data_IF_758595920642
#
_entry.id   IF_758595920642
#
_cell.length_a   1.000
_cell.length_b   1.000
_cell.length_c   1.000
_cell.angle_alpha   90.00
_cell.angle_beta   90.00
_cell.angle_gamma   90.00
#
_symmetry.space_group_name_H-M   'P 1'
#
loop_
_entity.id
_entity.type
_entity.pdbx_description
1 polymer ?
#
# COMPACT_ATOMS: atom_id res chain seq x y z
N UNK A 1 -21.66 10.82 -4.40
CA UNK A 1 -21.56 9.28 -4.05
C UNK A 1 -20.96 8.94 -2.54
N UNK A 2 -22.09 7.56 -2.12
CA UNK A 2 -22.01 7.31 -0.49
C UNK A 2 -20.10 6.67 -0.96
N UNK A 3 -19.61 5.68 -1.89
CA UNK A 3 -18.49 4.88 -1.96
C UNK A 3 -17.62 6.06 -3.31
N UNK A 4 -16.31 5.82 -2.56
CA UNK A 4 -15.60 6.33 -2.99
C UNK A 4 -14.89 5.22 -4.55
N UNK A 5 -14.80 6.06 -5.93
CA UNK A 5 -14.37 5.50 -7.00
C UNK A 5 -12.69 5.53 -6.86
N UNK A 6 -12.31 4.11 -6.66
CA UNK A 6 -10.99 3.78 -6.39
C UNK A 6 -9.30 4.07 -8.33
N UNK A 7 -9.04 5.07 -8.13
CA UNK A 7 -8.25 4.67 -9.00
C UNK A 7 -6.72 4.47 -8.73
N UNK A 8 -6.34 3.76 -9.58
CA UNK A 8 -4.76 2.98 -9.16
C UNK A 8 -4.14 2.87 -10.32
N UNK A 9 -2.77 2.65 -10.38
CA UNK A 9 -1.76 2.41 -11.77
C UNK A 9 -0.53 1.48 -11.14
N UNK A 10 0.18 0.85 -12.08
CA UNK A 10 1.10 0.20 -11.66
C UNK A 10 2.22 0.87 -12.68
N UNK A 11 3.63 1.26 -12.34
CA UNK A 11 4.49 1.62 -13.41
C UNK A 11 5.91 0.42 -13.42
N UNK A 12 5.65 0.61 -14.72
CA UNK A 12 7.09 -0.73 -14.68
C UNK A 12 8.52 0.08 -15.65
N UNK A 13 8.06 1.08 -15.90
CA UNK A 13 9.49 1.87 -16.10
C UNK A 13 10.34 2.16 -15.05
N UNK A 14 12.21 1.61 -15.72
CA UNK A 14 12.67 1.98 -14.86
C UNK A 14 13.66 2.77 -14.36
N UNK A 15 13.17 3.82 -15.22
CA UNK A 15 13.65 5.02 -15.20
C UNK A 15 12.98 5.91 -13.68
N UNK A 16 12.10 5.35 -13.38
CA UNK A 16 11.47 5.43 -11.77
C UNK A 16 12.36 5.32 -10.93
N UNK A 17 13.41 4.92 -11.17
CA UNK A 17 15.05 4.66 -10.41
C UNK A 17 15.34 5.82 -9.87
N UNK A 18 15.13 6.60 -11.00
CA UNK A 18 16.36 8.14 -11.32
C UNK A 18 15.16 8.86 -10.64
N UNK A 19 15.45 9.50 -9.22
CA UNK A 19 14.98 10.88 -8.88
C UNK A 19 14.23 12.08 -9.83
N UNK A 20 15.14 12.78 -10.63
CA UNK A 20 15.19 13.65 -11.72
C UNK A 20 13.33 13.26 -12.58
N UNK A 21 13.54 12.07 -12.66
CA UNK A 21 12.64 11.81 -13.52
C UNK A 21 10.91 10.71 -12.97
N UNK A 22 11.38 10.40 -11.61
CA UNK A 22 10.22 9.97 -10.56
C UNK A 22 9.41 11.17 -10.25
N UNK A 23 10.34 12.39 -9.81
CA UNK A 23 9.38 13.40 -9.24
C UNK A 23 8.26 13.79 -10.01
N UNK A 24 8.84 14.50 -11.09
CA UNK A 24 7.72 14.81 -12.28
C UNK A 24 6.51 13.67 -12.11
N UNK A 25 7.06 12.12 -12.17
CA UNK A 25 5.81 10.81 -12.61
C UNK A 25 5.02 11.18 -11.01
N UNK A 26 5.20 11.07 -10.01
CA UNK A 26 4.52 11.10 -8.51
C UNK A 26 3.33 12.46 -8.45
N UNK A 27 4.38 13.44 -9.05
CA UNK A 27 3.31 15.09 -8.95
C UNK A 27 2.10 14.41 -9.80
N UNK A 28 2.49 14.16 -11.04
CA UNK A 28 1.45 13.88 -12.47
C UNK A 28 0.39 12.83 -12.07
N UNK A 29 0.80 12.16 -11.13
CA UNK A 29 -0.04 10.97 -10.64
C UNK A 29 -0.97 11.46 -9.50
N UNK A 30 -0.42 12.41 -8.29
CA UNK A 30 -1.51 13.00 -7.63
C UNK A 30 -2.62 14.04 -8.39
N UNK A 31 -2.01 14.41 -9.41
CA UNK A 31 -3.03 15.65 -10.51
C UNK A 31 -3.90 15.04 -11.30
N UNK A 32 -3.32 13.65 -11.33
CA UNK A 32 -4.34 12.52 -12.29
C UNK A 32 -5.30 12.28 -11.47
N UNK A 33 -5.46 12.66 -9.49
CA UNK A 33 -6.60 11.78 -8.76
C UNK A 33 -6.19 10.66 -8.73
N UNK A 34 -5.06 10.07 -8.53
CA UNK A 34 -4.84 8.48 -8.32
C UNK A 34 -4.28 8.36 -7.07
N UNK A 35 -5.30 7.35 -6.40
CA UNK A 35 -5.38 7.26 -4.91
C UNK A 35 -3.75 6.16 -4.33
N UNK A 36 -3.41 5.20 -5.35
CA UNK A 36 -2.57 4.60 -5.64
C UNK A 36 -1.51 4.48 -6.39
N UNK A 37 -0.45 4.05 -6.27
CA UNK A 37 0.45 3.56 -6.85
C UNK A 37 1.58 2.34 -6.68
N UNK A 38 1.51 1.30 -7.55
CA UNK A 38 1.70 0.16 -7.56
C UNK A 38 3.08 -0.03 -8.18
N UNK A 39 4.14 -0.09 -7.46
CA UNK A 39 6.01 -0.12 -8.01
C UNK A 39 6.48 -1.31 -7.31
N UNK A 40 6.97 -2.19 -8.34
CA UNK A 40 8.33 -3.28 -8.05
C UNK A 40 7.48 -4.32 -9.45
N UNK A 41 6.56 -4.70 -10.06
CA UNK A 41 6.58 -5.45 -11.41
C UNK A 41 7.05 -5.19 -12.40
N UNK A 42 7.92 -6.13 -12.62
CA UNK A 42 8.76 -6.08 -14.04
C UNK A 42 9.57 -5.04 -14.75
N UNK A 43 10.71 -5.41 -14.55
CA UNK A 43 11.97 -4.65 -14.76
C UNK A 43 13.21 -4.56 -14.74
N UNK A 44 14.39 -4.09 -15.32
CA UNK A 44 15.50 -4.44 -14.56
C UNK A 44 15.42 -2.72 -14.06
N UNK A 45 15.32 -2.95 -12.44
CA UNK A 45 15.52 -2.04 -11.22
C UNK A 45 16.62 -2.45 -10.40
N UNK A 46 17.70 -1.32 -10.52
CA UNK A 46 18.87 -1.43 -9.67
C UNK A 46 18.77 -1.46 -8.25
N UNK A 47 17.29 -1.74 -7.32
CA UNK A 47 16.83 -1.09 -6.38
C UNK A 47 15.13 -1.75 -6.01
N UNK A 48 15.31 -2.21 -4.91
CA UNK A 48 14.24 -2.48 -4.18
C UNK A 48 12.86 -1.37 -4.31
N UNK A 49 11.70 -1.91 -4.48
CA UNK A 49 10.74 -0.79 -4.54
C UNK A 49 10.45 -0.29 -3.05
N UNK A 50 10.60 -1.26 -2.07
CA UNK A 50 10.25 -0.75 -0.49
C UNK A 50 11.58 0.66 -0.40
N UNK A 51 12.67 0.59 -1.21
CA UNK A 51 13.66 1.74 -1.08
C UNK A 51 13.22 2.91 -1.77
N UNK A 52 12.77 2.42 -3.10
CA UNK A 52 12.16 4.02 -3.96
C UNK A 52 10.98 4.34 -3.15
N UNK A 53 10.29 3.45 -2.65
CA UNK A 53 8.99 4.14 -2.24
C UNK A 53 8.90 4.87 -0.53
N UNK A 54 10.15 4.36 0.06
CA UNK A 54 10.73 5.47 1.28
C UNK A 54 10.97 6.89 0.99
N UNK A 55 12.08 7.07 -0.15
CA UNK A 55 12.19 7.99 -0.83
C UNK A 55 11.24 9.04 -1.78
N UNK A 56 10.01 8.12 -1.98
CA UNK A 56 8.42 9.15 -2.15
C UNK A 56 7.64 9.62 -1.31
N UNK A 57 8.03 8.77 -0.61
CA UNK A 57 6.85 9.12 0.65
C UNK A 57 6.70 10.72 0.75
N UNK A 58 7.40 11.32 1.11
CA UNK A 58 7.26 12.82 1.43
C UNK A 58 7.51 13.54 0.66
N UNK A 59 7.38 13.48 -0.58
CA UNK A 59 7.07 14.11 -1.78
C UNK A 59 5.53 13.97 -2.56
N UNK A 60 4.88 13.26 -1.83
CA UNK A 60 3.57 13.33 -2.29
C UNK A 60 2.79 13.47 -0.89
N UNK A 61 1.20 13.83 -0.87
CA UNK A 61 0.67 14.31 -0.09
C UNK A 61 -0.86 13.59 0.41
N UNK A 62 -0.94 12.66 -0.80
CA UNK A 62 -2.43 11.91 -1.15
C UNK A 62 -2.42 10.63 -1.69
N UNK A 63 -1.19 10.57 -2.27
CA UNK A 63 -1.04 9.14 -3.31
C UNK A 63 -0.46 8.28 -2.34
N UNK A 64 -1.37 7.04 -2.18
CA UNK A 64 -1.03 5.53 -1.76
C UNK A 64 0.49 4.82 -2.40
N UNK A 65 1.17 4.52 -1.94
CA UNK A 65 2.39 4.04 -2.51
C UNK A 65 2.52 2.38 -1.96
N UNK A 66 2.36 1.52 -2.77
CA UNK A 66 2.44 0.11 -2.87
C UNK A 66 3.27 -0.73 -3.63
N UNK A 67 4.18 -1.02 -2.60
CA UNK A 67 5.59 -1.68 -3.14
C UNK A 67 4.99 -3.27 -3.42
N UNK A 68 5.46 -4.08 -4.62
CA UNK A 68 5.39 -5.29 -5.01
C UNK A 68 6.46 -5.72 -4.31
N UNK A 69 6.58 -6.96 -3.82
CA UNK A 69 7.54 -7.53 -3.32
C UNK A 69 7.52 -8.86 -3.67
N UNK A 70 8.18 -9.77 -4.31
CA UNK A 70 8.11 -11.01 -4.46
C UNK A 70 8.67 -11.89 -3.73
N UNK A 71 7.55 -13.26 -3.04
CA UNK A 71 8.07 -13.58 -1.83
C UNK A 71 9.41 -14.65 -1.86
N UNK A 72 10.01 -14.83 -2.85
CA UNK A 72 11.28 -15.83 -3.12
C UNK A 72 12.13 -14.66 -3.01
N UNK A 73 12.61 -13.25 -2.81
CA UNK A 73 13.13 -12.11 -3.15
C UNK A 73 13.42 -11.54 -1.29
N UNK A 74 12.90 -12.11 -0.58
CA UNK A 74 12.53 -10.80 1.09
C UNK A 74 12.36 -11.78 2.10
N UNK A 75 12.79 -11.66 2.84
CA UNK A 75 12.87 -11.91 4.13
C UNK A 75 11.81 -10.88 4.90
N UNK A 76 10.53 -11.47 5.76
CA UNK A 76 9.55 -11.07 6.58
C UNK A 76 9.64 -9.72 6.55
N UNK A 77 11.05 -10.13 7.71
CA UNK A 77 11.18 -9.04 8.78
C UNK A 77 12.01 -7.79 8.06
N UNK A 78 12.60 -7.89 6.43
CA UNK A 78 13.19 -6.49 5.99
C UNK A 78 11.89 -6.12 5.42
N UNK A 79 10.91 -7.16 4.85
CA UNK A 79 9.74 -6.62 4.33
C UNK A 79 9.07 -5.58 5.58
N UNK A 80 8.58 -6.22 6.47
CA UNK A 80 7.74 -5.61 8.00
C UNK A 80 8.60 -4.02 8.24
N UNK A 81 9.57 -4.23 8.56
CA UNK A 81 11.18 -2.96 8.91
C UNK A 81 10.57 -1.96 7.52
N UNK A 82 10.52 -2.27 6.59
CA UNK A 82 10.65 -1.35 5.40
C UNK A 82 9.33 -0.44 5.33
N UNK A 83 8.55 -1.33 5.38
CA UNK A 83 7.34 -1.04 4.78
C UNK A 83 6.22 -0.13 6.45
N UNK A 84 7.31 -0.37 7.32
CA UNK A 84 6.35 0.68 8.63
C UNK A 84 7.17 1.76 8.52
N UNK A 85 8.64 1.85 7.90
CA UNK A 85 9.65 3.21 7.70
C UNK A 85 8.46 3.49 6.63
N UNK A 86 7.82 3.07 5.36
CA UNK A 86 7.02 3.83 4.50
C UNK A 86 5.94 4.69 4.92
N UNK A 87 5.14 3.65 5.77
CA UNK A 87 3.89 4.04 6.15
C UNK A 87 3.83 4.80 7.38
N UNK A 88 5.37 5.37 8.42
CA UNK A 88 5.41 6.59 9.00
C UNK A 88 5.79 8.05 7.90
N UNK A 89 6.70 7.65 7.41
CA UNK A 89 7.17 9.03 6.08
C UNK A 89 6.18 9.69 5.31
N UNK A 90 5.11 8.24 4.80
CA UNK A 90 3.90 9.06 4.60
C UNK A 90 2.97 9.20 4.72
N UNK A 91 2.52 8.90 6.42
CA UNK A 91 1.55 9.37 6.73
C UNK A 91 0.29 8.48 7.44
N UNK A 92 0.51 7.14 6.99
CA UNK A 92 0.00 6.17 6.59
C UNK A 92 -1.01 6.15 5.54
N UNK A 93 -0.14 5.53 4.87
CA UNK A 93 -0.61 5.85 3.17
C UNK A 93 0.36 4.39 2.46
N UNK A 94 1.21 3.18 2.94
CA UNK A 94 1.62 2.21 2.14
C UNK A 94 0.91 1.64 2.35
N UNK A 95 0.94 0.67 1.14
CA UNK A 95 0.48 -0.66 0.98
C UNK A 95 1.55 -1.93 0.06
N UNK A 96 1.00 -3.13 0.00
CA UNK A 96 1.97 -3.77 0.06
C UNK A 96 1.12 -5.09 -0.86
N UNK A 97 1.96 -5.61 -2.04
CA UNK A 97 1.51 -6.02 -3.37
C UNK A 97 2.55 -7.12 -3.17
N UNK A 98 2.37 -8.56 -2.11
CA UNK A 98 2.78 -9.35 -2.31
C UNK A 98 2.42 -10.64 -3.91
N UNK A 99 3.87 -11.09 -4.31
CA UNK A 99 3.65 -11.69 -5.33
C UNK A 99 4.54 -13.31 -4.93
N UNK A 100 3.81 -14.06 -5.64
CA UNK A 100 4.40 -15.52 -5.27
C UNK A 100 5.53 -15.70 -6.06
N UNK A 101 6.03 -14.98 -6.69
CA UNK A 101 6.96 -14.61 -8.32
C UNK A 101 8.82 -15.52 -7.94
N UNK A 102 8.85 -16.47 -8.51
CA UNK A 102 10.01 -17.31 -8.23
C UNK A 102 9.75 -18.15 -6.27
N UNK A 103 8.43 -18.36 -5.97
CA UNK A 103 8.80 -18.43 -4.88
C UNK A 103 7.75 -19.66 -4.63
N UNK A 104 8.04 -20.70 -3.51
CA UNK A 104 7.09 -22.37 -3.67
C UNK A 104 5.53 -22.09 -2.92
N UNK A 105 4.71 -22.72 -3.48
CA UNK A 105 3.70 -22.37 -3.52
C UNK A 105 3.27 -22.39 -1.57
N UNK A 106 2.19 -21.72 -1.17
CA UNK A 106 1.99 -21.03 0.05
C UNK A 106 3.06 -20.21 0.82
N UNK A 107 4.19 -19.94 -0.68
CA UNK A 107 4.85 -19.34 0.58
C UNK A 107 4.69 -17.66 0.54
N UNK A 108 4.29 -16.64 -0.14
CA UNK A 108 3.61 -15.78 -0.19
C UNK A 108 2.64 -15.39 0.98
N UNK A 109 1.76 -16.54 1.30
CA UNK A 109 0.63 -16.15 2.16
C UNK A 109 1.59 -16.30 3.36
N UNK A 110 2.61 -17.38 3.74
CA UNK A 110 2.91 -17.52 5.14
C UNK A 110 3.81 -16.30 4.85
N UNK A 111 4.48 -15.46 4.21
CA UNK A 111 5.45 -14.33 4.22
C UNK A 111 4.42 -12.84 4.97
N UNK A 112 3.19 -12.82 4.36
CA UNK A 112 2.15 -12.27 4.78
C UNK A 112 1.74 -12.57 6.01
N UNK A 113 1.76 -13.58 6.85
CA UNK A 113 1.46 -14.47 8.20
C UNK A 113 2.74 -13.91 8.98
N UNK A 114 4.07 -13.96 8.72
CA UNK A 114 5.30 -13.76 9.84
C UNK A 114 5.22 -12.28 9.55
N UNK A 115 4.86 -11.41 8.32
CA UNK A 115 4.98 -9.74 8.66
C UNK A 115 4.02 -9.42 9.77
N UNK A 116 2.25 -9.74 9.25
CA UNK A 116 1.37 -9.29 10.31
C UNK A 116 1.74 -9.75 11.63
N UNK A 117 2.53 -10.75 12.11
CA UNK A 117 2.82 -11.55 13.15
C UNK A 117 4.12 -10.50 14.07
N UNK A 118 4.92 -9.72 13.17
CA UNK A 118 6.13 -9.09 13.38
C UNK A 118 5.38 -7.53 13.71
N UNK A 119 4.08 -6.95 13.10
CA UNK A 119 3.85 -5.61 12.99
C UNK A 119 2.61 -5.62 14.58
N UNK A 120 2.27 -7.39 14.79
CA UNK A 120 1.47 -7.03 15.98
C UNK A 120 1.93 -7.73 16.93
N UNK A 121 3.71 -7.75 17.08
CA UNK A 121 3.92 -7.57 18.74
C UNK A 121 3.78 -6.31 18.82
N UNK A 122 3.87 -5.11 18.72
CA UNK A 122 3.27 -3.91 19.04
C UNK A 122 2.25 -3.40 19.49
N UNK A 123 1.67 -3.11 20.34
CA UNK A 123 0.24 -2.60 20.74
C UNK A 123 0.22 -1.55 20.67
N UNK A 124 -1.04 -0.93 20.46
CA UNK A 124 -1.44 0.38 19.34
C UNK A 124 -1.11 1.17 19.68
N UNK A 125 -1.23 1.25 21.25
CA UNK A 125 -0.27 2.53 22.41
C UNK A 125 0.50 2.52 23.24
N UNK A 126 1.66 1.86 22.62
CA UNK A 126 2.85 1.33 22.98
C UNK A 126 3.85 2.66 23.10
N UNK A 127 4.16 3.59 22.31
CA UNK A 127 4.81 4.58 22.32
C UNK A 127 4.35 5.82 23.78
N UNK A 128 4.96 6.02 24.36
CA UNK A 128 4.56 7.11 25.61
C UNK A 128 5.33 8.14 25.20
N UNK A 129 6.50 8.45 25.29
CA UNK A 129 7.34 9.70 24.70
C UNK A 129 7.19 10.58 25.95
N UNK A 130 7.62 10.45 27.12
CA UNK A 130 7.40 11.76 28.23
C UNK A 130 8.61 11.75 28.36
N UNK A 131 9.43 13.33 27.99
CA UNK A 131 10.31 13.47 28.64
C UNK A 131 10.82 13.86 29.90
N UNK A 132 9.44 14.01 30.83
CA UNK A 132 9.32 14.88 32.12
C UNK A 132 9.55 13.61 33.01
N UNK A 133 8.69 12.58 32.59
CA UNK A 133 8.88 11.09 33.35
C UNK A 133 10.40 10.27 33.20
N UNK A 134 10.71 10.50 31.57
CA UNK A 134 11.73 9.65 30.99
C UNK A 134 11.52 8.29 30.63
N UNK A 135 9.82 7.99 30.38
CA UNK A 135 9.00 6.89 29.94
C UNK A 135 9.23 6.86 28.67
N UNK A 136 9.68 6.39 27.58
CA UNK A 136 9.67 6.10 26.10
C UNK A 136 8.43 5.34 25.29
N UNK A 137 8.82 4.07 26.40
CA UNK A 137 7.27 3.27 25.99
C UNK A 137 6.94 2.13 26.96
N UNK A 138 5.65 1.57 26.73
CA UNK A 138 5.25 0.46 27.91
C UNK A 138 5.75 -0.38 27.68
N UNK A 139 6.39 -1.03 28.15
CA UNK A 139 7.34 -2.42 27.51
C UNK A 139 5.92 -3.32 27.80
N UNK A 140 4.99 -3.46 28.70
CA UNK A 140 3.84 -4.70 28.57
C UNK A 140 3.12 -4.94 27.35
N UNK A 141 3.16 -3.10 26.52
CA UNK A 141 2.82 -3.63 25.16
C UNK A 141 4.00 -4.28 24.16
N UNK A 142 4.90 -4.55 24.06
CA UNK A 142 5.97 -5.04 23.38
C UNK A 142 5.77 -6.69 23.79
N UNK A 143 5.51 -7.34 22.97
CA UNK A 143 5.84 -9.00 22.86
C UNK A 143 6.71 -9.67 21.50
N UNK A 144 7.41 -10.83 21.92
CA UNK A 144 7.44 -11.50 20.91
C UNK A 144 6.75 -11.98 19.92
N UNK A 145 7.10 -11.68 18.95
CA UNK A 145 5.90 -12.42 17.81
C UNK A 145 5.87 -14.03 17.49
N UNK A 146 6.91 -15.00 17.91
CA UNK A 146 7.76 -16.47 18.06
C UNK A 146 6.44 -17.13 16.95
N UNK A 147 6.62 -16.16 15.99
CA UNK A 147 5.92 -16.86 14.54
C UNK A 147 6.97 -18.18 14.24
N UNK A 148 5.71 -18.85 13.79
CA UNK A 148 7.00 -20.01 13.11
C UNK A 148 5.78 -20.96 12.32
N UNK A 149 5.85 -20.24 10.65
CA UNK A 149 5.37 -20.82 9.47
C UNK A 149 5.78 -21.63 8.78
N UNK A 150 5.42 -22.38 7.88
CA UNK A 150 6.06 -23.30 6.75
C UNK A 150 7.47 -22.94 6.53
N UNK A 151 7.63 -21.77 6.17
CA UNK A 151 8.90 -21.21 5.27
C UNK A 151 9.40 -20.29 6.38
N UNK A 152 9.14 -19.28 6.84
CA UNK A 152 9.26 -18.35 7.88
C UNK A 152 9.05 -18.41 9.31
N UNK A 153 10.32 -18.19 10.30
CA UNK A 153 10.52 -18.20 11.44
C UNK A 153 10.55 -17.01 11.80
N UNK A 154 10.42 -15.88 12.85
CA UNK A 154 10.60 -14.77 13.14
C UNK A 154 10.06 -15.04 14.52
N UNK A 155 11.34 -14.58 15.59
CA UNK A 155 11.23 -14.36 17.01
C UNK A 155 10.48 -12.72 17.52
N UNK A 156 10.61 -11.70 16.37
CA UNK A 156 10.13 -10.61 16.34
C UNK A 156 10.02 -9.79 18.08
N UNK A 157 9.23 -8.34 18.51
CA UNK A 157 8.57 -8.35 17.08
C UNK A 157 9.93 -7.08 16.29
N UNK A 158 9.00 -6.74 15.20
CA UNK A 158 9.63 -6.06 14.26
C UNK A 158 10.25 -4.88 15.45
N UNK A 159 11.98 -4.45 14.85
CA UNK A 159 12.80 -3.67 15.40
C UNK A 159 12.76 -2.25 15.12
N UNK A 160 11.39 -1.54 14.83
CA UNK A 160 10.73 -0.46 14.14
C UNK A 160 9.49 0.23 14.65
N UNK A 161 9.13 1.23 14.20
CA UNK A 161 8.24 2.07 15.02
C UNK A 161 6.38 1.14 14.23
N UNK A 162 5.51 0.77 14.68
CA UNK A 162 4.35 0.09 13.92
C UNK A 162 4.06 0.39 13.47
N UNK A 163 3.12 0.27 11.70
CA UNK A 163 2.24 1.08 10.82
C UNK A 163 1.54 1.82 11.50
N UNK A 164 1.49 2.94 11.30
CA UNK A 164 0.53 4.07 11.56
C UNK A 164 -1.39 2.91 11.34
N UNK A 165 -1.09 2.64 9.87
CA UNK A 165 -2.33 1.79 9.68
C UNK A 165 -2.73 0.36 10.45
N UNK A 166 -1.54 -0.08 10.93
CA UNK A 166 -1.49 -0.84 12.25
C UNK A 166 -1.06 -2.45 11.26
N UNK A 167 -1.70 -2.44 9.89
CA UNK A 167 -0.84 -3.42 8.68
C UNK A 167 -0.74 -2.14 7.36
N UNK A 168 0.48 -1.92 6.41
CA UNK A 168 -0.02 -1.94 5.56
C UNK A 168 -1.41 -2.14 4.76
N UNK A 169 -1.67 -1.44 3.50
CA UNK A 169 -2.72 -2.45 2.76
C UNK A 169 -2.06 -3.33 1.95
N UNK A 170 -2.91 -4.83 2.02
CA UNK A 170 -2.49 -5.99 1.46
C UNK A 170 -3.36 -5.64 -0.05
N UNK A 171 -3.02 -5.92 -1.09
CA UNK A 171 -3.24 -5.86 -2.33
C UNK A 171 -2.84 -6.81 -2.87
N UNK A 172 -3.33 -7.69 -3.89
CA UNK A 172 -3.86 -8.93 -4.59
C UNK A 172 -4.08 -8.46 -5.67
N UNK A 173 -3.24 -9.44 -6.27
CA UNK A 173 -3.13 -9.18 -8.58
C UNK A 173 -3.70 -10.53 -8.69
N UNK A 174 -4.42 -10.48 -9.79
CA UNK A 174 -5.78 -12.15 -10.31
C UNK A 174 -4.71 -12.68 -10.97
N UNK A 175 -3.49 -11.80 -11.70
CA UNK A 175 -2.48 -12.62 -12.49
C UNK A 175 -1.45 -13.53 -11.60
N UNK A 176 -1.68 -13.10 -10.48
CA UNK A 176 -0.69 -13.57 -9.09
C UNK A 176 -1.02 -14.40 -7.87
N UNK A 177 -2.06 -15.22 -8.45
CA UNK A 177 -2.90 -16.34 -7.22
C UNK A 177 -2.43 -16.07 -5.90
N UNK A 178 -3.03 -15.97 -5.06
CA UNK A 178 -2.51 -16.16 -3.55
C UNK A 178 -3.54 -16.52 -2.73
N UNK A 179 -3.55 -17.30 -1.84
CA UNK A 179 -4.55 -18.08 -1.08
C UNK A 179 -4.86 -17.22 0.18
N UNK A 180 -5.18 -15.48 -0.02
CA UNK A 180 -5.50 -14.86 1.25
C UNK A 180 -6.79 -14.16 1.32
N UNK A 181 -7.46 -14.24 2.33
CA UNK A 181 -8.99 -14.50 2.26
C UNK A 181 -9.28 -13.25 2.78
N UNK A 182 -8.50 -12.22 3.27
CA UNK A 182 -8.72 -10.82 3.96
C UNK A 182 -8.25 -10.15 3.45
N UNK A 183 -7.67 -10.09 1.70
CA UNK A 183 -7.33 -8.55 1.10
C UNK A 183 -7.68 -7.24 0.70
N UNK A 184 -7.15 -6.34 1.36
CA UNK A 184 -7.48 -5.25 1.18
C UNK A 184 -8.40 -4.51 -0.19
N UNK A 185 -7.65 -5.18 -1.17
CA UNK A 185 -7.60 -4.72 -2.75
C UNK A 185 -7.57 -5.86 -3.74
N UNK A 186 -8.11 -6.01 -4.12
CA UNK A 186 -8.08 -7.09 -5.35
C UNK A 186 -7.99 -6.46 -6.96
N UNK A 187 -6.84 -6.45 -7.69
CA UNK A 187 -6.51 -6.31 -9.43
C UNK A 187 -7.23 -7.51 -10.21
N UNK A 188 -8.13 -7.02 -10.71
CA UNK A 188 -8.84 -8.00 -11.40
C UNK A 188 -8.77 -8.00 -12.83
N UNK A 189 -8.54 -8.65 -13.63
CA UNK A 189 -8.56 -8.63 -15.31
C UNK A 189 -10.37 -8.93 -15.07
N UNK A 190 -10.50 -8.59 -16.54
CA UNK A 190 -11.89 -8.66 -17.30
C UNK A 190 -12.91 -9.86 -17.15
N UNK A 191 -12.05 -11.11 -16.87
CA UNK A 191 -12.21 -12.50 -17.37
C UNK A 191 -11.10 -13.17 -16.19
N UNK A 192 -11.68 -14.14 -15.32
CA UNK A 192 -11.16 -14.53 -14.24
C UNK A 192 -11.77 -14.81 -12.78
N UNK A 193 -10.95 -15.56 -11.79
CA UNK A 193 -11.35 -15.37 -10.38
C UNK A 193 -11.24 -14.32 -9.79
N UNK A 194 -11.44 -13.40 -9.32
CA UNK A 194 -11.34 -12.39 -8.56
C UNK A 194 -11.11 -13.01 -7.15
N UNK A 195 -9.80 -12.50 -6.76
CA UNK A 195 -9.11 -12.70 -5.46
C UNK A 195 -10.28 -12.17 -4.58
N UNK A 196 -10.36 -12.83 -3.22
CA UNK A 196 -11.45 -12.30 -2.17
C UNK A 196 -10.37 -11.03 -1.79
N UNK A 197 -11.04 -10.21 -2.12
CA UNK A 197 -10.79 -9.28 -1.18
C UNK A 197 -11.75 -7.85 -0.75
N UNK A 198 -11.78 -7.25 0.09
CA UNK A 198 -12.70 -5.55 0.76
C UNK A 198 -13.33 -5.17 -0.79
N UNK A 199 -12.41 -4.67 -1.76
CA UNK A 199 -12.44 -4.06 -2.85
C UNK A 199 -11.93 -4.57 -4.16
N UNK A 200 -12.19 -4.57 -4.77
CA UNK A 200 -12.24 -4.66 -6.57
C UNK A 200 -12.10 -3.63 -7.36
N UNK A 201 -10.42 -3.94 -8.25
CA UNK A 201 -10.05 -2.87 -9.03
C UNK A 201 -9.79 -3.44 -10.70
N UNK A 202 -10.74 -2.86 -11.37
CA UNK A 202 -10.79 -3.27 -12.91
C UNK A 202 -9.65 -3.18 -13.14
N UNK A 203 -8.57 -4.01 -14.10
CA UNK A 203 -7.34 -3.37 -15.11
C UNK A 203 -8.29 -3.16 -16.19
N UNK A 204 -7.67 -1.89 -16.79
CA UNK A 204 -8.21 -1.15 -18.01
C UNK A 204 -7.26 -0.69 -18.99
N UNK A 205 -7.40 -0.23 -19.90
CA UNK A 205 -6.74 0.49 -20.77
C UNK A 205 -7.14 1.79 -20.59
N UNK A 206 -6.26 3.19 -20.72
CA UNK A 206 -6.47 4.43 -20.73
C UNK A 206 -7.54 4.66 -21.68
N UNK A 207 -7.70 3.74 -22.81
CA UNK A 207 -8.93 4.38 -23.66
C UNK A 207 -10.52 3.52 -23.31
N UNK A 208 -10.42 3.02 -22.45
CA UNK A 208 -11.52 2.65 -22.00
C UNK A 208 -12.53 3.27 -21.52
N UNK A 209 -14.27 2.87 -22.55
CA UNK A 209 -15.05 4.14 -21.91
C UNK A 209 -15.69 3.95 -21.09
N UNK A 210 -15.54 5.47 -20.28
CA UNK A 210 -15.66 5.73 -19.16
C UNK A 210 -17.45 5.72 -18.90
N UNK A 211 -18.04 5.82 -19.35
CA UNK A 211 -19.86 5.58 -19.00
C UNK A 211 -19.83 4.27 -18.90
N UNK A 212 -19.33 3.09 -19.16
CA UNK A 212 -19.62 1.76 -19.31
C UNK A 212 -18.92 1.39 -17.60
N UNK A 213 -17.66 1.71 -17.66
CA UNK A 213 -17.10 1.32 -16.22
C UNK A 213 -17.87 2.22 -15.42
N UNK A 214 -18.33 3.32 -15.53
CA UNK A 214 -19.37 4.12 -14.09
C UNK A 214 -20.55 3.00 -14.22
N UNK A 215 -21.00 2.58 -15.47
CA UNK A 215 -22.39 2.08 -15.01
C UNK A 215 -22.23 0.46 -14.18
N UNK A 216 -20.94 -0.14 -14.37
CA UNK A 216 -20.10 -1.16 -13.75
C UNK A 216 -20.27 -0.70 -12.11
N UNK A 217 -19.89 0.47 -11.75
CA UNK A 217 -19.45 1.00 -10.34
C UNK A 217 -20.55 0.94 -9.99
N UNK A 218 -21.39 1.62 -10.15
CA UNK A 218 -23.33 2.31 -9.64
C UNK A 218 -24.17 0.58 -9.61
N UNK A 219 -23.42 -0.88 -10.56
CA UNK A 219 -24.03 -1.57 -10.05
C UNK A 219 -23.26 -2.49 -9.27
N UNK A 220 -22.14 -2.10 -8.54
CA UNK A 220 -21.57 -2.54 -7.03
C UNK A 220 -20.95 -3.81 -7.76
N UNK A 221 -20.49 -3.82 -8.91
CA UNK A 221 -19.53 -5.08 -10.03
C UNK A 221 -18.17 -4.68 -9.14
N UNK A 222 -17.79 -3.35 -9.51
CA UNK A 222 -16.41 -3.23 -9.27
C UNK A 222 -16.03 -1.47 -8.30
N UNK A 223 -15.19 -1.38 -7.32
CA UNK A 223 -14.81 -0.34 -6.57
C UNK A 223 -13.74 0.78 -6.87
N UNK A 224 -13.19 0.34 -8.38
CA UNK A 224 -12.63 1.25 -8.67
C UNK A 224 -11.55 0.25 -10.22
N UNK A 225 -10.37 1.14 -11.04
CA UNK A 225 -9.79 1.06 -11.84
C UNK A 225 -8.51 1.07 -10.96
N UNK A 226 -7.76 0.15 -12.11
CA UNK A 226 -5.90 0.21 -12.17
C UNK A 226 -5.81 0.18 -13.65
N UNK A 227 -4.22 1.01 -13.83
CA UNK A 227 -3.90 1.23 -15.20
C UNK A 227 -2.37 0.19 -14.98
N UNK A 228 -1.87 -0.45 -15.99
CA UNK A 228 -0.40 -0.54 -16.21
C UNK A 228 -0.06 0.26 -16.86
N UNK A 229 0.70 1.42 -16.87
CA UNK A 229 1.35 2.13 -17.11
C UNK A 229 3.12 1.95 -18.15
N UNK A 230 3.37 2.09 -19.38
CA UNK A 230 4.24 1.86 -19.92
C UNK A 230 5.02 3.48 -20.64
N UNK A 231 4.13 4.56 -20.48
CA UNK A 231 4.58 5.37 -20.65
C UNK A 231 3.54 6.50 -19.41
N UNK A 232 4.38 6.63 -18.30
CA UNK A 232 3.84 7.47 -17.08
C UNK A 232 3.57 8.91 -17.33
N UNK A 233 4.60 9.56 -17.99
CA UNK A 233 4.70 10.93 -18.64
C UNK A 233 3.37 11.31 -19.39
N UNK A 234 3.03 10.18 -20.19
CA UNK A 234 1.92 10.73 -21.27
C UNK A 234 0.72 10.22 -20.86
N UNK A 235 0.35 9.12 -19.95
CA UNK A 235 -0.46 8.41 -19.71
C UNK A 235 -1.38 9.41 -18.60
N UNK A 236 -0.51 9.36 -17.73
CA UNK A 236 -1.09 10.52 -16.17
C UNK A 236 -1.87 11.16 -16.41
N UNK A 237 -1.71 12.40 -17.64
CA UNK A 237 -1.92 13.67 -18.11
C UNK A 237 -3.32 13.42 -18.64
N UNK A 238 -3.56 11.60 -19.10
CA UNK A 238 -4.91 11.85 -20.43
C UNK A 238 -5.59 11.11 -19.15
N UNK A 239 -5.66 10.18 -18.51
CA UNK A 239 -6.04 9.71 -17.17
C UNK A 239 -6.71 10.65 -16.67
N UNK A 240 -6.16 11.59 -15.98
CA UNK A 240 -6.48 12.84 -15.37
C UNK A 240 -7.50 13.55 -15.93
N UNK A 241 -7.47 13.28 -17.01
CA UNK A 241 -8.50 14.38 -18.34
C UNK A 241 -9.66 13.72 -18.71
N UNK A 242 -9.65 12.33 -18.93
CA UNK A 242 -10.85 11.55 -18.45
C UNK A 242 -11.51 10.87 -17.88
N UNK A 243 -10.84 11.00 -16.80
CA UNK A 243 -11.67 10.12 -15.30
C UNK A 243 -12.18 11.33 -14.00
N UNK A 244 -11.41 12.72 -14.47
CA UNK A 244 -11.73 13.45 -13.46
C UNK A 244 -12.74 13.65 -12.70
N UNK A 245 -14.42 13.00 -13.80
CA UNK A 245 -15.58 13.50 -13.27
C UNK A 245 -16.02 12.44 -12.11
N UNK A 246 -15.07 11.18 -12.30
CA UNK A 246 -15.64 10.45 -10.95
C UNK A 246 -14.29 10.21 -9.88
N UNK A 247 -13.59 11.15 -9.87
CA UNK A 247 -12.55 11.53 -8.78
C UNK A 247 -12.86 13.09 -8.05
N UNK A 248 -13.52 13.97 -8.71
CA UNK A 248 -13.96 15.55 -8.80
C UNK A 248 -14.17 15.63 -7.02
N UNK A 249 -14.22 15.11 -6.09
CA UNK A 249 -14.51 15.65 -4.76
C UNK A 249 -13.57 15.23 -3.74
N UNK A 250 -12.38 14.46 -4.19
CA UNK A 250 -11.32 14.06 -3.02
C UNK A 250 -10.32 14.74 -3.09
N UNK A 251 -10.31 15.90 -3.54
CA UNK A 251 -9.00 16.82 -3.43
C UNK A 251 -8.39 17.19 -1.96
N UNK A 252 -9.99 17.40 -1.34
CA UNK A 252 -9.53 17.58 0.18
C UNK A 252 -10.05 16.20 1.31
N UNK A 253 -9.98 15.32 1.00
CA UNK A 253 -10.25 14.46 1.89
C UNK A 253 -8.59 13.85 2.61
N UNK A 254 -9.01 14.85 4.08
CA UNK A 254 -7.99 14.03 4.97
C UNK A 254 -8.03 12.88 5.55
N UNK A 255 -7.13 12.11 6.07
CA UNK A 255 -6.81 11.33 6.74
C UNK A 255 -5.97 10.17 5.89
N UNK A 256 -5.63 9.02 6.60
CA UNK A 256 -4.78 8.00 6.13
C UNK A 256 -5.89 7.05 4.92
N UNK A 257 -4.67 6.73 4.51
CA UNK A 257 -5.12 5.75 3.16
C UNK A 257 -6.29 4.73 3.14
N UNK A 258 -6.18 4.21 3.98
CA UNK A 258 -7.66 3.19 4.73
C UNK A 258 -8.58 3.78 5.16
N UNK A 259 -8.77 4.92 5.23
CA UNK A 259 -10.20 5.73 5.46
C UNK A 259 -10.72 6.37 3.96
N UNK A 260 -9.80 7.01 3.25
CA UNK A 260 -9.96 7.56 2.32
C UNK A 260 -10.61 6.54 0.99
N UNK A 261 -10.33 4.93 1.27
CA UNK A 261 -10.68 4.20 0.00
C UNK A 261 -11.93 3.76 1.15
N UNK A 262 -12.20 3.89 1.90
CA UNK A 262 -13.71 3.16 2.82
C UNK A 262 -13.47 1.77 3.00
N UNK A 263 -12.00 1.54 3.47
CA UNK A 263 -11.64 0.01 4.18
C UNK A 263 -11.93 0.18 5.39
N UNK A 264 -11.61 -1.10 6.36
CA UNK A 264 -11.77 -1.07 7.53
C UNK A 264 -10.98 -0.52 8.41
N UNK A 265 -10.98 0.03 9.52
CA UNK A 265 -9.20 0.16 10.28
C UNK A 265 -9.29 -1.33 10.98
N UNK A 266 -8.22 -1.81 11.23
CA UNK A 266 -8.06 -3.16 11.93
C UNK A 266 -7.89 -2.20 13.45
N UNK A 267 -8.51 -3.51 14.30
CA UNK A 267 -8.23 -2.86 16.00
C UNK A 267 -6.77 -2.83 16.40
N UNK A 268 -6.18 -3.65 15.67
CA UNK A 268 -4.23 -3.12 15.39
C UNK A 268 -4.07 -2.27 14.67
N UNK A 269 -5.27 -0.86 14.12
CA UNK A 269 -4.38 0.34 13.89
C UNK A 269 -4.01 1.35 15.20
N UNK A 270 -2.56 2.08 15.00
CA UNK A 270 -2.99 2.87 16.12
C UNK A 270 -3.78 3.94 16.12
N UNK A 271 -4.06 4.51 17.80
CA UNK A 271 -5.35 5.26 18.13
C UNK A 271 -4.58 6.54 18.24
N UNK A 272 -3.22 6.52 18.50
CA UNK A 272 -2.37 8.06 18.15
C UNK A 272 -2.41 8.88 17.69
N UNK A 273 -3.21 10.37 18.47
CA UNK A 273 -3.58 11.38 17.28
C UNK A 273 -2.71 12.01 16.77
N UNK A 274 -2.23 12.09 15.17
CA UNK A 274 -1.17 12.95 14.75
C UNK A 274 0.22 12.14 14.30
N UNK A 275 0.54 10.81 14.67
CA UNK A 275 1.28 10.08 14.07
C UNK A 275 2.27 10.10 15.60
N UNK A 276 2.78 9.72 15.33
CA UNK A 276 4.41 10.42 16.41
C UNK A 276 5.03 11.01 16.17
N UNK A 277 4.41 12.18 16.30
CA UNK A 277 5.37 13.74 16.30
C UNK A 277 6.61 13.67 17.44
N UNK A 278 7.72 13.40 16.26
CA UNK A 278 8.86 13.51 17.17
C UNK A 278 8.99 15.41 17.67
N UNK A 279 8.60 15.99 18.99
CA UNK A 279 9.25 17.24 19.77
C UNK A 279 10.34 17.88 18.72
N UNK A 280 9.82 19.08 17.92
CA UNK A 280 11.13 19.40 17.74
C UNK A 280 12.03 19.74 18.53
N UNK A 281 12.90 19.94 18.83
CA UNK A 281 14.02 20.09 19.49
C UNK A 281 13.59 21.63 20.35
N UNK A 282 13.63 21.53 22.00
CA UNK A 282 13.57 23.26 22.23
C UNK A 282 14.77 23.31 22.73
#
# INVERSE_FOLDING_TARGET
>A
MTRPFILSASIAEATFAVPETAAPILRAAEAAGLDLLVMGRSGTRPFDAQVLLAWAAPMTSRLGLVATVPASNAHPFHVARALSAIDFLSAGRTGWSVIPEGAEDGMAEDMVGAARALWDGWGSDTLILDKASGRYLDAAKVHASNYEGPFFKVAGPVNAMRPPLGHPLLVVDGDDPIAISDADLALIGEHGAAPAATKRLLKVSPEADVASLLARFEAGEIDGLHFTLTDAAAQLPEIGARFASLVKDRANEAGDLRRRLGLPIPQTASNQPGGAVIPENA
#
